data_IF_408141067050
#
_entry.id   IF_408141067050
#
_cell.length_a   1.000
_cell.length_b   1.000
_cell.length_c   1.000
_cell.angle_alpha   90.00
_cell.angle_beta   90.00
_cell.angle_gamma   90.00
#
_symmetry.space_group_name_H-M   'P 1'
#
loop_
_entity.id
_entity.type
_entity.pdbx_description
1 polymer ?
#
# COMPACT_ATOMS: atom_id res chain seq x y z
N UNK A 1 16.18 -22.92 -1.61
CA UNK A 1 16.09 -21.90 -0.46
C UNK A 1 15.79 -20.55 -0.36
N UNK A 2 15.20 -19.77 -0.95
CA UNK A 2 15.21 -18.48 -1.20
C UNK A 2 14.39 -17.65 -0.04
N UNK A 3 14.36 -16.98 1.08
CA UNK A 3 13.73 -16.39 1.90
C UNK A 3 14.41 -14.52 1.80
N UNK A 4 12.69 -14.11 1.45
CA UNK A 4 12.80 -12.42 1.56
C UNK A 4 12.28 -11.74 3.00
N UNK A 5 13.15 -10.95 3.01
CA UNK A 5 13.01 -10.47 4.34
C UNK A 5 12.67 -8.85 4.60
N UNK A 6 12.23 -8.80 3.61
CA UNK A 6 12.26 -7.47 3.19
C UNK A 6 10.27 -6.70 2.31
N UNK A 7 9.51 -7.76 2.23
CA UNK A 7 8.30 -7.71 1.68
C UNK A 7 7.15 -6.91 2.42
N UNK A 8 6.16 -6.22 1.62
CA UNK A 8 5.70 -5.38 2.31
C UNK A 8 4.27 -5.55 2.13
N UNK A 9 3.03 -5.20 2.46
CA UNK A 9 1.54 -4.68 1.96
C UNK A 9 1.46 -2.97 1.76
N UNK A 10 0.71 -3.16 1.13
CA UNK A 10 -0.10 -1.99 0.73
C UNK A 10 -1.38 -1.86 1.64
N UNK A 11 -1.43 -1.84 2.15
CA UNK A 11 -2.74 -1.32 3.52
C UNK A 11 -3.25 -0.31 3.56
N UNK A 12 -2.17 0.45 2.94
CA UNK A 12 -2.94 1.95 2.84
C UNK A 12 -4.48 2.02 1.71
N UNK A 13 -4.78 1.05 0.79
CA UNK A 13 -5.86 0.78 0.20
C UNK A 13 -6.67 0.21 1.01
N UNK A 14 -7.18 -0.36 2.08
CA UNK A 14 -7.92 -1.04 2.89
C UNK A 14 -7.96 -0.56 4.52
N UNK A 15 -7.71 0.90 4.85
CA UNK A 15 -7.09 1.35 5.97
C UNK A 15 -8.40 0.99 7.07
N UNK A 16 -9.68 1.19 6.58
CA UNK A 16 -10.91 0.88 7.56
C UNK A 16 -10.99 -0.47 7.51
N UNK A 17 -10.61 -1.56 6.76
CA UNK A 17 -10.74 -2.92 6.95
C UNK A 17 -9.16 -3.36 7.90
N UNK A 18 -8.01 -3.28 8.14
CA UNK A 18 -7.03 -3.16 8.57
C UNK A 18 -6.86 -2.79 10.44
N UNK A 19 -7.47 -1.34 10.48
CA UNK A 19 -6.77 -0.42 11.77
C UNK A 19 -8.56 -0.48 12.28
N UNK A 20 -9.05 -1.38 12.39
CA UNK A 20 -10.45 -0.97 13.32
C UNK A 20 -10.44 -1.32 14.46
N UNK A 21 -9.50 0.37 15.24
CA UNK A 21 -9.09 0.37 16.43
C UNK A 21 -10.74 0.11 17.65
N UNK A 22 -10.20 0.05 18.73
CA UNK A 22 -11.54 -0.06 19.78
C UNK A 22 -11.32 0.38 21.00
N UNK A 23 -11.76 0.35 21.74
CA UNK A 23 -11.98 1.43 22.99
C UNK A 23 -12.07 3.14 22.80
N UNK A 24 -10.84 3.86 23.66
CA UNK A 24 -10.21 4.66 23.90
C UNK A 24 -9.82 5.54 22.38
N UNK A 25 -9.76 4.45 21.27
CA UNK A 25 -8.76 4.94 20.24
C UNK A 25 -9.34 4.56 19.00
N UNK A 26 -11.04 4.37 18.90
CA UNK A 26 -12.04 3.71 18.30
C UNK A 26 -12.21 5.13 17.23
N UNK A 27 -11.58 6.39 17.87
CA UNK A 27 -11.85 7.70 17.08
C UNK A 27 -10.60 7.77 15.97
N UNK A 28 -9.68 6.86 16.25
CA UNK A 28 -8.66 6.91 15.06
C UNK A 28 -8.38 6.49 14.01
N UNK A 29 -10.19 5.15 13.94
CA UNK A 29 -9.73 4.39 13.17
C UNK A 29 -10.11 4.91 12.01
N UNK A 30 -9.69 4.68 10.55
CA UNK A 30 -10.04 5.42 9.22
C UNK A 30 -10.97 5.17 8.76
N UNK A 31 -11.54 6.55 7.88
CA UNK A 31 -13.04 6.52 7.62
C UNK A 31 -12.66 6.56 6.17
N UNK A 32 -13.29 5.60 5.54
CA UNK A 32 -13.30 5.80 3.67
C UNK A 32 -14.05 7.17 3.47
N UNK A 33 -13.33 7.82 2.87
CA UNK A 33 -13.99 9.34 2.17
C UNK A 33 -14.10 9.03 0.80
N UNK A 34 -13.70 8.12 -0.27
CA UNK A 34 -13.81 7.52 -1.40
C UNK A 34 -13.67 6.56 -1.70
N UNK A 35 -14.32 5.59 -2.64
CA UNK A 35 -14.60 4.30 -2.73
C UNK A 35 -14.18 4.00 -4.18
N UNK A 36 -13.81 2.85 -4.91
CA UNK A 36 -13.39 2.56 -6.24
C UNK A 36 -12.42 1.41 -6.48
N UNK A 37 -11.50 0.86 -7.46
CA UNK A 37 -10.49 0.29 -7.37
C UNK A 37 -9.47 0.77 -6.24
N UNK A 38 -8.55 -0.07 -5.84
CA UNK A 38 -7.93 -0.02 -4.82
C UNK A 38 -7.13 1.74 -4.58
N UNK A 39 -6.77 2.02 -6.03
CA UNK A 39 -5.73 3.30 -6.35
C UNK A 39 -6.74 4.50 -5.96
N UNK A 40 -7.57 4.39 -6.24
CA UNK A 40 -8.81 5.17 -6.06
C UNK A 40 -9.15 5.81 -4.67
N UNK A 41 -9.03 4.57 -3.82
CA UNK A 41 -9.72 4.75 -2.64
C UNK A 41 -9.16 5.79 -1.97
N UNK A 42 -9.75 6.59 -0.71
CA UNK A 42 -9.33 7.86 0.05
C UNK A 42 -9.95 7.58 1.53
N UNK A 43 -8.94 7.75 2.73
CA UNK A 43 -9.17 7.83 4.03
C UNK A 43 -9.12 8.59 4.44
N UNK A 44 -9.61 9.39 5.27
CA UNK A 44 -9.44 10.66 6.54
C UNK A 44 -8.63 9.57 7.76
N UNK A 45 -7.88 10.01 8.24
CA UNK A 45 -7.27 9.19 9.13
C UNK A 45 -6.44 10.14 9.93
N UNK A 46 -5.63 9.88 11.18
CA UNK A 46 -4.61 10.18 11.82
C UNK A 46 -3.21 9.68 12.02
N UNK A 47 -2.87 8.39 11.36
CA UNK A 47 -2.27 7.05 11.34
C UNK A 47 -0.61 8.17 10.95
N UNK A 48 -0.86 9.16 10.37
CA UNK A 48 0.57 9.07 9.62
C UNK A 48 1.41 10.22 10.51
N UNK A 49 1.97 9.56 11.18
CA UNK A 49 3.24 10.54 11.81
C UNK A 49 4.16 11.71 11.39
N UNK A 50 4.53 11.91 9.88
CA UNK A 50 5.29 12.61 9.25
C UNK A 50 4.45 14.14 9.12
N UNK A 51 5.88 15.04 9.29
CA UNK A 51 5.14 16.63 9.36
C UNK A 51 4.65 16.57 7.73
N UNK A 52 4.12 17.53 7.19
CA UNK A 52 4.20 18.15 5.76
C UNK A 52 5.23 17.63 4.58
N UNK A 53 6.80 18.84 5.45
CA UNK A 53 7.47 18.91 4.82
C UNK A 53 8.30 17.38 4.24
N UNK A 54 8.31 16.49 5.43
CA UNK A 54 8.95 14.86 5.14
C UNK A 54 7.95 14.05 4.63
N UNK A 55 6.95 14.53 4.59
CA UNK A 55 5.96 13.71 3.49
C UNK A 55 6.11 14.19 2.03
N UNK A 56 6.37 15.68 1.57
CA UNK A 56 6.71 16.55 -0.04
C UNK A 56 8.02 15.75 -0.27
N UNK A 57 9.18 15.49 0.29
CA UNK A 57 10.33 14.81 0.28
C UNK A 57 10.73 13.55 0.06
N UNK A 58 9.11 12.50 0.16
CA UNK A 58 8.88 10.98 -0.09
C UNK A 58 7.69 10.74 -1.13
N UNK A 59 7.55 12.33 -1.95
CA UNK A 59 6.03 11.60 -2.77
C UNK A 59 7.08 11.22 -4.06
N UNK A 60 6.69 9.82 -4.00
CA UNK A 60 7.27 9.10 -5.20
C UNK A 60 5.63 8.59 -5.81
N UNK A 61 4.53 8.90 -5.71
CA UNK A 61 3.32 8.67 -5.60
C UNK A 61 2.98 8.47 -7.70
N UNK A 62 3.72 9.19 -8.51
CA UNK A 62 3.43 9.47 -9.64
C UNK A 62 3.55 8.15 -10.55
N UNK A 63 4.71 7.77 -9.68
CA UNK A 63 5.43 6.39 -10.54
C UNK A 63 4.63 4.88 -10.15
N UNK A 64 3.91 5.09 -9.03
CA UNK A 64 2.66 3.85 -8.78
C UNK A 64 1.44 3.87 -9.32
N UNK A 65 1.12 5.32 -9.59
CA UNK A 65 -0.41 5.45 -10.30
C UNK A 65 -0.09 4.84 -11.58
N UNK A 66 -1.30 4.02 -11.49
CA UNK A 66 -1.70 3.18 -12.98
C UNK A 66 -1.84 4.41 -14.20
N UNK A 67 -2.69 5.36 -13.45
CA UNK A 67 -2.98 6.19 -14.72
C UNK A 67 -1.52 7.11 -15.25
N UNK A 68 -0.79 7.73 -14.52
CA UNK A 68 0.48 8.07 -14.97
C UNK A 68 1.02 7.38 -15.56
N UNK A 69 0.77 5.64 -16.27
CA UNK A 69 1.41 5.12 -16.68
C UNK A 69 3.29 5.18 -16.84
N UNK A 70 3.64 6.06 -15.59
CA UNK A 70 5.08 6.01 -15.60
C UNK A 70 6.15 4.96 -16.30
N UNK A 71 6.89 5.62 -17.03
CA UNK A 71 7.86 4.25 -18.12
C UNK A 71 6.63 2.95 -18.18
N UNK A 72 5.93 3.12 -19.30
CA UNK A 72 5.11 1.89 -19.63
C UNK A 72 4.10 1.39 -19.00
N UNK A 73 4.11 1.83 -17.08
CA UNK A 73 2.96 1.14 -16.39
C UNK A 73 3.91 -0.23 -15.42
N UNK A 74 5.01 -0.58 -16.16
CA UNK A 74 5.49 -1.73 -15.49
C UNK A 74 5.69 -1.49 -13.91
N UNK A 75 6.40 -0.30 -13.56
CA UNK A 75 6.09 -0.53 -11.64
C UNK A 75 4.89 -0.53 -11.42
N UNK A 76 3.96 0.08 -11.97
CA UNK A 76 2.55 0.28 -11.15
C UNK A 76 1.53 -1.43 -11.04
N UNK A 77 2.30 -1.74 -12.02
CA UNK A 77 1.74 -3.27 -12.69
C UNK A 77 2.85 -4.33 -11.22
N UNK A 78 3.58 -4.23 -10.82
CA UNK A 78 4.19 -4.37 -9.97
C UNK A 78 3.89 -5.02 -8.53
N UNK A 79 3.25 -3.60 -8.70
CA UNK A 79 2.88 -2.85 -7.12
C UNK A 79 1.41 -4.02 -6.71
N UNK A 80 0.59 -4.69 -7.77
CA UNK A 80 -0.06 -5.84 -7.74
C UNK A 80 -0.06 -6.67 -6.44
N UNK A 81 1.02 -7.25 -6.22
CA UNK A 81 1.44 -7.93 -5.34
C UNK A 81 1.53 -7.58 -4.21
N UNK A 82 0.75 -6.19 -3.90
CA UNK A 82 1.38 -5.26 -2.49
C UNK A 82 0.18 -5.64 -1.70
N UNK A 83 -1.39 -5.69 -2.55
CA UNK A 83 -2.80 -6.18 -2.34
C UNK A 83 -3.48 -6.90 -2.91
N UNK A 84 -2.74 -7.69 -3.99
CA UNK A 84 -3.45 -9.08 -4.35
C UNK A 84 -2.60 -10.50 -3.74
N UNK A 85 -3.27 -11.27 -3.18
CA UNK A 85 -2.35 -12.18 -2.56
C UNK A 85 -2.01 -13.44 -3.69
N UNK A 86 -3.60 -13.65 -4.37
CA UNK A 86 -3.08 -14.71 -5.68
C UNK A 86 -1.98 -13.70 -6.71
N UNK A 87 -2.10 -12.61 -6.88
CA UNK A 87 -0.70 -12.17 -7.78
C UNK A 87 0.41 -12.22 -6.41
N UNK A 88 0.46 -12.03 -5.32
CA UNK A 88 1.98 -12.00 -4.99
C UNK A 88 2.27 -13.65 -4.70
N UNK A 89 1.46 -14.72 -4.34
CA UNK A 89 1.72 -16.46 -4.68
C UNK A 89 2.66 -16.65 -6.04
N UNK A 90 1.85 -15.72 -7.03
CA UNK A 90 2.33 -16.22 -8.18
C UNK A 90 3.82 -15.61 -9.07
N UNK A 91 4.00 -14.13 -8.40
CA UNK A 91 4.80 -13.85 -8.20
C UNK A 91 6.31 -14.64 -7.22
N UNK A 92 5.89 -14.73 -6.41
CA UNK A 92 6.86 -15.62 -5.35
C UNK A 92 7.01 -16.70 -5.85
N UNK A 93 6.23 -17.73 -6.69
CA UNK A 93 6.79 -18.73 -7.34
C UNK A 93 7.31 -18.71 -8.79
N UNK A 94 6.87 -17.76 -9.37
CA UNK A 94 8.16 -17.28 -10.53
C UNK A 94 9.39 -16.66 -10.25
N UNK A 95 9.63 -16.28 -8.91
CA UNK A 95 10.98 -15.57 -8.57
C UNK A 95 11.58 -16.77 -7.59
N UNK A 96 11.36 -18.02 -7.56
CA UNK A 96 11.84 -18.94 -6.83
C UNK A 96 11.63 -18.47 -5.44
N UNK A 97 10.87 -17.80 -4.77
CA UNK A 97 10.82 -17.41 -3.45
C UNK A 97 10.11 -18.88 -2.52
N UNK A 98 10.76 -19.78 -1.38
CA UNK A 98 10.27 -20.45 -0.79
C UNK A 98 9.38 -19.96 0.45
N UNK A 99 10.15 -18.31 1.05
CA UNK A 99 9.50 -17.87 2.58
C UNK A 99 9.61 -16.38 1.92
N UNK A 100 8.50 -15.70 2.72
CA UNK A 100 8.51 -14.42 2.61
C UNK A 100 7.86 -13.71 4.07
N UNK A 101 9.18 -12.88 4.47
CA UNK A 101 8.55 -12.01 5.85
C UNK A 101 7.74 -10.93 5.15
N UNK A 102 6.16 -10.79 5.70
CA UNK A 102 5.89 -9.86 5.46
C UNK A 102 5.22 -8.56 6.48
N UNK A 103 5.34 -6.98 6.49
CA UNK A 103 5.64 -6.20 7.18
C UNK A 103 4.73 -4.94 6.70
N UNK A 104 3.66 -4.51 7.65
CA UNK A 104 2.78 -3.39 7.33
C UNK A 104 3.87 -2.17 7.61
N UNK A 105 3.69 -1.35 6.50
CA UNK A 105 4.63 -0.36 6.61
C UNK A 105 4.17 1.08 6.54
N UNK A 106 2.74 1.34 6.50
CA UNK A 106 2.17 2.55 6.39
C UNK A 106 3.04 3.07 4.91
N UNK A 107 3.08 2.26 4.29
CA UNK A 107 3.19 2.60 2.74
C UNK A 107 1.76 3.70 2.33
N UNK A 108 2.05 4.67 2.01
CA UNK A 108 0.96 5.55 1.66
C UNK A 108 0.05 5.08 0.01
N UNK A 109 -1.21 5.51 -0.06
CA UNK A 109 -2.13 5.41 -1.37
C UNK A 109 -1.11 5.62 -2.62
N UNK A 110 -0.10 5.50 -3.47
CA UNK A 110 0.42 6.13 -4.24
C UNK A 110 -0.27 5.98 -5.32
N UNK A 111 -1.75 7.41 -5.54
CA UNK A 111 -2.08 7.87 -6.42
C UNK A 111 -1.80 9.54 -6.84
N UNK A 112 -2.15 9.63 -7.65
CA UNK A 112 -1.95 11.41 -7.75
C UNK A 112 -3.27 11.91 -7.54
N UNK A 113 -3.27 13.22 -6.61
CA UNK A 113 -4.87 14.08 -6.22
C UNK A 113 -5.30 14.36 -7.75
#
# INVERSE_FOLDING_TARGET
MIIDLDSHLREGYFMDEVYKLEGPYARYTPLKIQDGTPHERRFRHALEPRNARSRAAYNHNYMYDPKVNWRGGEIAERQIGGYDMERRLADMEREGIDHQMVFPTGITIPAMN
#
